data_IF_346835711547
#
_entry.id   IF_346835711547
#
_cell.length_a   1.000
_cell.length_b   1.000
_cell.length_c   1.000
_cell.angle_alpha   90.00
_cell.angle_beta   90.00
_cell.angle_gamma   90.00
#
_symmetry.space_group_name_H-M   'P 1'
#
loop_
_entity.id
_entity.type
_entity.pdbx_description
1 polymer ?
#
# COMPACT_ATOMS: atom_id res chain seq x y z
N UNK A 1 -15.03 9.18 1.28
CA UNK A 1 -14.07 7.72 1.10
C UNK A 1 -15.01 6.55 0.94
N UNK A 2 -15.10 5.79 -0.05
CA UNK A 2 -16.16 4.79 0.10
C UNK A 2 -15.95 3.08 1.61
N UNK A 3 -16.49 3.14 2.19
CA UNK A 3 -17.16 2.41 3.25
C UNK A 3 -17.59 0.85 3.17
N UNK A 4 -17.57 -0.01 2.99
CA UNK A 4 -18.44 -1.03 3.24
C UNK A 4 -18.37 -2.14 4.61
N UNK A 5 -19.27 -2.30 5.12
CA UNK A 5 -19.17 -3.45 6.35
C UNK A 5 -17.93 -4.52 5.92
N UNK A 6 -17.85 -4.76 6.81
CA UNK A 6 -16.61 -5.97 6.88
C UNK A 6 -17.38 -7.20 6.41
N UNK A 7 -18.80 -7.33 7.71
CA UNK A 7 -19.68 -8.55 7.19
C UNK A 7 -20.10 -8.25 6.09
N UNK A 8 -20.15 -7.37 4.99
CA UNK A 8 -20.75 -7.46 3.50
C UNK A 8 -19.20 -8.04 2.71
N UNK A 9 -18.40 -7.62 3.29
CA UNK A 9 -17.31 -7.73 2.49
C UNK A 9 -16.78 -9.34 2.39
N UNK A 10 -17.03 -10.06 3.70
CA UNK A 10 -17.06 -11.18 3.86
C UNK A 10 -18.03 -11.93 3.17
N UNK A 11 -19.10 -11.82 3.39
CA UNK A 11 -19.99 -12.62 2.68
C UNK A 11 -20.30 -12.72 1.23
N UNK A 12 -18.99 -11.76 0.49
CA UNK A 12 -18.82 -11.45 -0.67
C UNK A 12 -17.48 -12.19 -1.10
N UNK A 13 -16.64 -12.93 -0.01
CA UNK A 13 -15.18 -13.45 -0.36
C UNK A 13 -14.67 -12.67 -0.86
N UNK A 14 -14.53 -11.44 -0.61
CA UNK A 14 -13.55 -10.27 -0.76
C UNK A 14 -12.80 -10.16 -0.70
N UNK A 15 -11.94 -10.78 0.49
CA UNK A 15 -10.85 -11.16 0.98
C UNK A 15 -10.53 -12.32 1.08
N UNK A 16 -11.04 -13.56 -0.64
CA UNK A 16 -10.01 -14.56 -0.15
C UNK A 16 -10.17 -15.26 0.64
N UNK A 17 -8.97 -15.98 0.77
CA UNK A 17 -8.53 -17.20 1.98
C UNK A 17 -8.09 -16.60 3.05
N UNK A 18 -8.31 -15.40 3.65
CA UNK A 18 -7.23 -14.58 4.04
C UNK A 18 -8.51 -13.93 5.51
N UNK A 19 -8.35 -14.66 6.65
CA UNK A 19 -9.07 -14.70 7.73
C UNK A 19 -9.49 -12.85 7.81
N UNK A 20 -10.38 -13.04 9.04
CA UNK A 20 -11.43 -11.88 9.01
C UNK A 20 -10.51 -11.16 9.78
N UNK A 21 -9.94 -12.00 11.00
CA UNK A 21 -9.13 -11.10 12.14
C UNK A 21 -7.89 -10.85 11.67
N UNK A 22 -6.69 -11.39 10.48
CA UNK A 22 -5.86 -10.85 10.52
C UNK A 22 -6.30 -9.78 9.15
N UNK A 23 -7.10 -9.75 8.48
CA UNK A 23 -7.70 -8.31 7.75
C UNK A 23 -7.74 -7.08 8.99
N UNK A 24 -8.38 -7.72 9.72
CA UNK A 24 -8.70 -6.74 11.22
C UNK A 24 -7.49 -5.95 11.28
N UNK A 25 -6.41 -6.78 11.65
CA UNK A 25 -4.91 -6.62 12.19
C UNK A 25 -4.65 -5.63 11.13
N UNK A 26 -4.15 -6.49 9.95
CA UNK A 26 -3.65 -5.61 9.38
C UNK A 26 -4.35 -4.22 8.78
N UNK A 27 -5.57 -4.17 8.57
CA UNK A 27 -6.28 -3.14 8.39
C UNK A 27 -6.53 -1.80 9.67
N UNK A 28 -6.08 -2.43 10.53
CA UNK A 28 -6.55 -1.82 11.87
C UNK A 28 -7.99 -1.70 11.90
N UNK A 29 -9.29 -2.27 11.62
CA UNK A 29 -9.92 -2.16 11.60
C UNK A 29 -11.17 -2.27 12.93
N UNK A 30 -11.40 -1.52 13.77
CA UNK A 30 -12.02 -1.41 15.21
C UNK A 30 -13.73 -1.70 15.22
N UNK A 31 -14.05 -1.33 14.16
CA UNK A 31 -15.54 -1.84 13.76
C UNK A 31 -16.36 -2.55 12.73
N UNK A 32 -17.23 -2.51 12.37
CA UNK A 32 -17.92 -2.60 10.96
C UNK A 32 -17.46 -2.38 9.51
N UNK A 33 -17.04 -1.08 9.68
CA UNK A 33 -16.66 -0.31 8.67
C UNK A 33 -14.98 -0.16 7.98
N UNK A 34 -14.96 -1.00 7.22
CA UNK A 34 -13.93 -1.16 6.30
C UNK A 34 -14.00 0.22 5.35
N UNK A 35 -12.77 1.06 5.59
CA UNK A 35 -12.24 2.17 4.32
C UNK A 35 -10.84 1.92 3.49
N UNK A 36 -11.69 1.66 2.32
CA UNK A 36 -10.59 0.89 1.20
C UNK A 36 -9.03 2.07 1.10
N UNK A 37 -9.80 3.50 1.27
CA UNK A 37 -8.57 4.51 0.91
C UNK A 37 -7.81 4.50 1.71
N UNK A 38 -8.47 3.59 3.06
CA UNK A 38 -7.66 4.12 4.69
C UNK A 38 -6.61 2.78 4.70
N UNK A 39 -7.10 1.54 4.45
CA UNK A 39 -6.15 0.21 4.33
C UNK A 39 -5.38 0.62 3.30
N UNK A 40 -5.47 0.79 1.79
CA UNK A 40 -4.27 1.00 1.31
C UNK A 40 -3.60 2.33 1.26
N UNK A 41 -3.58 3.16 1.72
CA UNK A 41 -2.69 4.61 2.37
C UNK A 41 -1.91 3.78 3.37
N UNK A 42 -2.16 3.10 4.55
CA UNK A 42 -1.59 2.20 5.72
C UNK A 42 0.05 1.92 4.83
N UNK A 43 -0.75 0.76 4.14
CA UNK A 43 1.06 0.18 3.13
C UNK A 43 1.68 1.17 2.28
N UNK A 44 1.22 2.07 1.75
CA UNK A 44 1.57 2.77 1.40
C UNK A 44 3.58 3.64 1.87
N UNK A 45 4.73 3.49 1.07
CA UNK A 45 5.66 4.50 1.24
C UNK A 45 5.79 6.07 1.24
N UNK A 46 5.35 6.46 -0.01
CA UNK A 46 4.62 7.78 -0.10
C UNK A 46 3.44 7.52 -0.82
N UNK A 47 2.75 8.74 0.39
CA UNK A 47 1.46 8.65 -0.38
C UNK A 47 1.19 10.44 -0.52
N UNK A 48 0.53 11.03 -2.20
CA UNK A 48 0.67 12.37 -2.27
C UNK A 48 -0.79 12.45 -2.08
N UNK A 49 -1.07 13.76 -1.47
CA UNK A 49 -2.56 14.09 -0.98
C UNK A 49 -2.91 14.84 -2.23
N UNK A 50 -4.07 14.66 -2.99
CA UNK A 50 -4.69 15.85 -4.16
C UNK A 50 -4.84 17.39 -3.27
N UNK A 51 -4.75 17.47 -1.74
CA UNK A 51 -5.31 19.06 -1.41
C UNK A 51 -4.04 19.11 -0.47
N UNK A 52 -4.32 20.49 0.21
CA UNK A 52 -3.77 20.67 1.40
C UNK A 52 -4.51 20.27 2.76
N UNK A 53 -5.47 19.73 2.64
CA UNK A 53 -6.47 19.51 3.07
C UNK A 53 -6.48 18.22 3.55
N UNK A 54 -6.30 17.27 2.52
CA UNK A 54 -6.03 15.91 2.40
C UNK A 54 -4.91 15.75 3.19
N UNK A 55 -3.53 16.60 2.80
CA UNK A 55 -2.29 15.84 3.68
C UNK A 55 -2.28 16.35 5.53
N UNK A 56 -3.04 17.39 5.60
CA UNK A 56 -3.19 18.07 6.96
C UNK A 56 -3.99 16.94 7.90
N UNK A 57 -5.01 16.02 7.50
CA UNK A 57 -5.65 15.36 8.12
C UNK A 57 -4.96 13.80 8.05
N UNK A 58 -3.74 13.70 7.68
CA UNK A 58 -3.15 12.08 7.25
C UNK A 58 -2.83 11.12 8.69
N UNK A 59 -3.50 11.81 10.02
CA UNK A 59 -3.25 11.19 11.26
C UNK A 59 -4.35 9.60 11.32
N UNK A 60 -5.26 9.30 10.62
CA UNK A 60 -6.05 8.38 10.69
C UNK A 60 -5.21 7.19 9.88
N UNK A 61 -4.63 7.39 8.58
CA UNK A 61 -3.94 6.26 7.93
C UNK A 61 -2.77 6.12 7.44
N UNK A 62 -1.48 7.18 8.42
CA UNK A 62 -0.43 7.44 8.63
C UNK A 62 0.51 6.11 10.07
N UNK A 63 1.10 5.23 9.67
CA UNK A 63 1.87 4.53 10.57
C UNK A 63 2.63 5.91 11.76
N UNK A 64 2.02 5.77 12.65
CA UNK A 64 2.56 6.58 13.54
C UNK A 64 4.22 6.94 13.91
N UNK A 65 4.71 5.55 13.80
CA UNK A 65 6.39 5.43 13.56
C UNK A 65 7.29 6.12 12.69
N UNK A 66 6.45 5.83 11.17
CA UNK A 66 7.21 6.54 10.30
C UNK A 66 6.75 8.17 9.74
N UNK A 67 5.43 8.26 10.70
CA UNK A 67 4.99 9.67 10.91
C UNK A 67 6.18 10.62 11.70
N UNK A 68 6.46 10.25 12.89
CA UNK A 68 7.05 10.71 13.77
C UNK A 68 8.49 10.92 13.01
N UNK A 69 9.31 9.53 12.47
CA UNK A 69 10.78 9.74 11.91
C UNK A 69 10.57 10.66 10.65
N UNK A 70 9.70 10.61 9.97
CA UNK A 70 9.65 11.76 8.98
C UNK A 70 9.30 13.01 9.59
N UNK A 71 8.95 13.72 10.53
CA UNK A 71 8.54 14.56 11.26
C UNK A 71 10.36 14.87 12.05
N UNK A 72 10.92 13.92 12.76
CA UNK A 72 11.97 14.03 13.28
C UNK A 72 12.87 14.47 12.46
N UNK A 73 12.85 14.06 10.93
CA UNK A 73 14.27 13.87 9.57
C UNK A 73 14.99 12.64 9.94
N UNK A 74 14.49 11.77 10.79
CA UNK A 74 15.53 10.87 10.73
C UNK A 74 15.08 9.33 9.95
N UNK A 75 15.93 9.71 8.84
CA UNK A 75 16.18 8.32 7.52
C UNK A 75 16.20 7.11 7.74
N UNK A 76 17.11 6.72 9.09
CA UNK A 76 17.33 5.56 9.23
C UNK A 76 15.78 4.92 10.16
N UNK A 77 15.26 5.43 11.18
CA UNK A 77 14.02 4.99 11.66
C UNK A 77 12.98 5.17 10.49
N UNK A 78 12.80 6.15 9.62
CA UNK A 78 12.32 5.49 8.08
C UNK A 78 12.23 4.67 7.61
N UNK A 79 13.48 4.49 7.02
CA UNK A 79 13.91 3.30 6.45
C UNK A 79 13.63 2.04 7.25
N UNK A 80 13.68 1.90 7.94
CA UNK A 80 13.50 0.74 9.50
C UNK A 80 12.28 0.23 9.16
N UNK A 81 11.57 1.74 9.55
CA UNK A 81 9.69 1.02 9.83
C UNK A 81 9.35 0.99 8.20
N UNK A 82 9.92 1.42 7.21
CA UNK A 82 9.32 0.95 5.81
C UNK A 82 9.84 -0.13 5.61
N UNK A 83 11.15 -1.10 5.80
CA UNK A 83 11.28 -2.37 5.63
C UNK A 83 10.29 -3.47 6.44
N UNK A 84 10.02 -2.98 7.61
CA UNK A 84 9.36 -3.94 8.27
C UNK A 84 7.62 -3.86 8.07
N UNK A 85 7.57 -2.71 7.73
CA UNK A 85 5.99 -3.01 6.87
C UNK A 85 5.47 -3.33 5.86
N UNK A 86 6.60 -3.17 4.83
CA UNK A 86 7.16 -4.32 3.12
C UNK A 86 7.32 -5.19 3.77
N UNK A 87 7.71 -5.95 4.74
CA UNK A 87 7.81 -7.66 5.12
C UNK A 87 6.54 -8.13 5.04
N UNK A 88 5.65 -7.23 6.18
CA UNK A 88 4.24 -7.62 6.14
C UNK A 88 3.25 -7.86 4.92
N UNK A 89 3.62 -6.77 4.44
CA UNK A 89 3.17 -6.70 2.99
C UNK A 89 3.08 -7.61 1.98
N UNK A 90 4.61 -8.12 2.13
CA UNK A 90 5.30 -9.08 1.00
C UNK A 90 4.89 -10.58 1.50
N UNK A 91 4.71 -10.72 2.86
CA UNK A 91 4.23 -12.24 3.32
C UNK A 91 2.61 -12.17 2.91
N UNK A 92 1.81 -11.27 3.32
CA UNK A 92 -0.08 -11.36 2.96
C UNK A 92 0.12 -11.56 0.66
N UNK A 93 1.27 -10.99 0.32
CA UNK A 93 1.11 -11.20 -1.05
C UNK A 93 1.76 -12.83 -1.65
N UNK A 94 2.88 -13.16 -1.13
CA UNK A 94 2.99 -14.43 -0.93
C UNK A 94 2.05 -15.21 -0.78
N UNK A 95 1.47 -15.32 0.45
CA UNK A 95 0.68 -16.11 1.04
C UNK A 95 -0.73 -16.37 -0.29
N UNK A 96 -1.43 -15.43 -0.54
CA UNK A 96 -2.85 -14.62 -1.78
C UNK A 96 -1.88 -15.16 -3.23
N UNK A 97 -1.11 -15.25 -3.90
CA UNK A 97 -0.66 -15.51 -5.29
C UNK A 97 0.69 -16.39 -4.96
N UNK A 98 1.75 -16.63 -4.42
CA UNK A 98 2.60 -17.43 -4.33
C UNK A 98 3.82 -16.35 -4.91
N UNK A 99 4.02 -15.16 -5.10
CA UNK A 99 4.68 -14.51 -5.70
C UNK A 99 5.80 -13.87 -4.26
N UNK A 100 6.91 -14.69 -4.57
CA UNK A 100 8.16 -14.01 -3.31
C UNK A 100 8.72 -12.81 -4.42
N UNK A 101 8.26 -11.36 -3.27
CA UNK A 101 9.22 -10.05 -3.67
C UNK A 101 10.45 -9.72 -2.49
N UNK A 102 11.25 -9.25 -2.77
CA UNK A 102 11.99 -8.73 -2.36
C UNK A 102 12.23 -7.45 -1.59
N UNK A 103 12.65 -7.66 -0.14
CA UNK A 103 12.29 -6.40 1.16
C UNK A 103 13.58 -5.12 0.76
N UNK A 104 14.53 -5.52 -0.17
CA UNK A 104 15.67 -4.79 -1.01
C UNK A 104 15.73 -3.86 -1.67
N UNK A 105 14.50 -4.27 -2.77
CA UNK A 105 14.22 -3.50 -4.13
C UNK A 105 13.45 -2.91 -4.41
N UNK A 106 13.16 -1.77 -5.58
CA UNK A 106 12.19 -0.73 -5.25
C UNK A 106 10.66 -1.19 -5.05
N UNK A 107 9.54 -1.05 -4.70
CA UNK A 107 8.66 -1.67 -4.96
C UNK A 107 7.51 -0.28 -5.43
N UNK A 108 7.48 -0.85 -6.67
CA UNK A 108 5.59 -0.24 -6.95
C UNK A 108 4.87 -0.33 -7.24
N UNK A 109 3.86 0.18 -6.45
CA UNK A 109 2.75 -0.50 -6.30
C UNK A 109 1.27 0.52 -7.10
N UNK A 110 0.69 -0.41 -7.37
CA UNK A 110 -0.94 0.58 -7.59
C UNK A 110 -2.08 0.08 -6.68
N UNK A 111 -2.80 0.42 -6.02
CA UNK A 111 -3.66 0.24 -4.79
C UNK A 111 -4.80 0.75 -5.33
N UNK A 112 -5.44 1.04 -6.75
CA UNK A 112 -6.64 2.20 -6.37
C UNK A 112 -7.36 1.17 -7.85
N UNK A 113 -9.10 1.25 -7.58
CA UNK A 113 -10.02 0.72 -8.51
C UNK A 113 -9.48 0.89 -10.13
N UNK A 114 -9.53 -0.26 -10.55
CA UNK A 114 -9.18 -0.03 -12.18
C UNK A 114 -10.55 0.59 -13.04
N UNK A 115 -10.50 2.40 -13.21
CA UNK A 115 -10.91 3.00 -13.77
C UNK A 115 -10.17 3.98 -14.81
N UNK A 116 -10.55 4.58 -15.93
CA UNK A 116 -10.25 5.08 -16.75
C UNK A 116 -9.86 6.63 -16.60
N UNK A 117 -10.68 7.04 -15.47
CA UNK A 117 -9.88 8.38 -14.74
C UNK A 117 -8.79 8.43 -14.41
N UNK A 118 -8.60 6.96 -13.49
CA UNK A 118 -7.35 7.04 -12.54
C UNK A 118 -6.11 6.77 -13.26
N UNK A 119 -6.37 6.50 -14.21
CA UNK A 119 -5.13 6.12 -15.55
C UNK A 119 -4.15 5.03 -15.15
N UNK A 120 -4.54 3.61 -14.75
CA UNK A 120 -2.87 3.14 -14.48
C UNK A 120 -2.16 2.69 -15.62
N UNK A 121 -2.89 3.47 -17.22
CA UNK A 121 -2.00 3.10 -17.64
C UNK A 121 -1.10 4.19 -17.94
N UNK A 122 -0.67 5.04 -16.78
CA UNK A 122 0.15 6.01 -17.17
C UNK A 122 1.55 5.56 -17.30
N UNK A 123 1.80 4.33 -16.44
CA UNK A 123 3.37 3.73 -16.20
C UNK A 123 3.82 3.15 -17.42
N UNK A 124 2.51 2.88 -18.50
CA UNK A 124 2.73 2.50 -19.98
C UNK A 124 2.81 3.23 -21.03
N UNK A 125 2.27 4.78 -20.77
CA UNK A 125 2.40 5.43 -21.59
C UNK A 125 3.41 5.91 -22.32
N UNK A 126 5.16 5.75 -21.58
CA UNK A 126 6.03 5.29 -22.16
C UNK A 126 6.70 3.84 -21.98
N UNK A 127 6.24 3.05 -22.85
CA UNK A 127 6.46 1.49 -22.97
C UNK A 127 8.60 1.35 -22.82
N UNK A 128 9.20 2.13 -23.66
CA UNK A 128 10.52 2.16 -23.89
C UNK A 128 11.25 2.47 -22.25
N UNK A 129 10.76 3.46 -21.56
CA UNK A 129 11.18 4.02 -19.97
C UNK A 129 10.84 3.06 -19.31
N UNK A 130 9.54 2.20 -19.20
CA UNK A 130 9.22 1.44 -18.42
C UNK A 130 9.69 0.04 -18.46
N UNK A 131 10.40 -0.16 -19.78
CA UNK A 131 11.14 -1.69 -20.06
C UNK A 131 12.13 -1.20 -19.18
N UNK A 132 13.22 0.12 -19.78
CA UNK A 132 14.20 0.17 -19.22
C UNK A 132 14.48 0.33 -17.47
N UNK A 133 13.66 1.04 -17.09
CA UNK A 133 13.17 1.20 -15.78
C UNK A 133 13.30 -0.70 -14.66
N UNK A 134 12.30 -1.39 -15.77
CA UNK A 134 12.30 -2.91 -15.09
C UNK A 134 13.49 -3.65 -15.65
N UNK A 135 14.39 -3.49 -16.36
CA UNK A 135 15.32 -4.23 -16.80
C UNK A 135 16.67 -3.84 -16.15
N UNK A 136 16.78 -3.20 -15.28
CA UNK A 136 18.27 -2.09 -14.85
C UNK A 136 18.72 -3.02 -13.81
N UNK A 137 19.49 -3.76 -14.17
CA UNK A 137 20.04 -4.41 -13.18
C UNK A 137 20.94 -4.21 -11.83
N UNK A 138 21.42 -2.70 -11.63
CA UNK A 138 21.96 -1.72 -11.28
C UNK A 138 21.18 -1.05 -10.44
N UNK A 139 20.00 -1.30 -10.43
CA UNK A 139 18.61 -0.43 -10.45
C UNK A 139 17.59 -0.73 -10.30
N UNK A 140 17.35 -2.00 -9.28
CA UNK A 140 16.17 -3.49 -9.69
C UNK A 140 14.89 -2.60 -8.88
N UNK A 141 13.96 -2.86 -9.57
CA UNK A 141 12.43 -2.57 -9.72
C UNK A 141 11.47 -3.51 -9.79
N UNK A 142 10.86 -3.75 -8.79
CA UNK A 142 9.30 -4.80 -8.78
C UNK A 142 8.30 -3.86 -8.79
N UNK A 143 7.14 -4.41 -9.72
CA UNK A 143 5.73 -3.80 -10.22
C UNK A 143 4.44 -4.64 -9.10
#
# INVERSE_FOLDING_TARGET
NEEHPMSLLQKMSFFGEVSEAEIRQVARVEGDSMNYTLTALRFARKANAVSKVHGQNGTYWRDPQLAAAAKGKDDTALLTRKKELKKELFKTVADQTGTLLDPEVLTIVWARRFASYKRADLILRDFEKFQKLVTDDKRPVQV
#
